data_IF_082265977386
#
_entry.id   IF_082265977386
#
_cell.length_a   1.000
_cell.length_b   1.000
_cell.length_c   1.000
_cell.angle_alpha   90.00
_cell.angle_beta   90.00
_cell.angle_gamma   90.00
#
_symmetry.space_group_name_H-M   'P 1'
#
loop_
_entity.id
_entity.type
_entity.pdbx_description
1 polymer ?
#
# COMPACT_ATOMS: atom_id res chain seq x y z
N UNK A 1 10.99 -28.10 8.42
CA UNK A 1 9.98 -27.50 7.11
C UNK A 1 8.93 -27.43 6.89
N UNK A 2 8.29 -28.52 7.29
CA UNK A 2 6.85 -29.04 7.28
C UNK A 2 6.07 -28.45 7.69
N UNK A 3 6.26 -28.23 9.64
CA UNK A 3 5.75 -27.56 10.51
C UNK A 3 5.27 -25.99 10.22
N UNK A 4 6.21 -25.50 9.73
CA UNK A 4 6.36 -24.34 8.88
C UNK A 4 5.08 -23.88 8.06
N UNK A 5 5.05 -24.16 6.77
CA UNK A 5 4.47 -24.67 5.85
C UNK A 5 2.88 -24.69 6.36
N UNK A 6 2.64 -25.99 7.21
CA UNK A 6 1.77 -25.75 7.61
C UNK A 6 1.17 -24.61 8.76
N UNK A 7 2.01 -23.90 9.39
CA UNK A 7 1.91 -22.89 9.52
C UNK A 7 0.96 -21.92 9.04
N UNK A 8 2.40 -21.59 8.00
CA UNK A 8 1.99 -20.29 6.95
C UNK A 8 0.43 -20.58 6.14
N UNK A 9 0.06 -21.82 5.63
CA UNK A 9 -1.21 -22.09 5.60
C UNK A 9 -2.28 -22.12 6.53
N UNK A 10 -2.34 -22.40 7.32
CA UNK A 10 -2.80 -22.60 8.70
C UNK A 10 -3.16 -20.51 9.18
N UNK A 11 -2.88 -20.09 8.96
CA UNK A 11 -2.20 -18.48 9.18
C UNK A 11 -3.52 -18.17 7.80
N UNK A 12 -3.09 -18.17 6.20
CA UNK A 12 -3.56 -17.76 5.80
C UNK A 12 -5.45 -18.43 5.36
N UNK A 13 -5.40 -19.72 5.76
CA UNK A 13 -6.76 -20.24 6.16
C UNK A 13 -7.83 -19.28 6.97
N UNK A 14 -6.89 -18.95 7.98
CA UNK A 14 -7.56 -18.56 9.45
C UNK A 14 -8.11 -16.56 8.44
N UNK A 15 -6.85 -16.00 7.95
CA UNK A 15 -7.23 -14.64 7.57
C UNK A 15 -8.21 -14.79 6.84
N UNK A 16 -8.33 -15.86 5.65
CA UNK A 16 -9.54 -15.47 4.77
C UNK A 16 -11.44 -16.19 5.38
N UNK A 17 -11.31 -16.38 6.43
CA UNK A 17 -12.00 -16.70 6.87
C UNK A 17 -12.68 -15.77 8.05
N UNK A 18 -12.01 -15.07 8.39
CA UNK A 18 -11.82 -13.59 9.12
C UNK A 18 -12.34 -12.92 8.45
N UNK A 19 -11.80 -12.34 7.11
CA UNK A 19 -12.71 -11.77 6.22
C UNK A 19 -14.10 -11.90 5.87
N UNK A 20 -14.09 -13.32 5.30
CA UNK A 20 -15.35 -13.48 5.57
C UNK A 20 -16.93 -13.24 6.46
N UNK A 21 -15.72 -12.94 7.82
CA UNK A 21 -16.61 -13.09 9.00
C UNK A 21 -17.17 -11.78 9.14
N UNK A 22 -15.81 -10.80 8.41
CA UNK A 22 -15.57 -9.67 8.96
C UNK A 22 -16.65 -8.60 7.86
N UNK A 23 -16.60 -9.31 6.60
CA UNK A 23 -17.91 -8.72 5.60
C UNK A 23 -18.86 -9.20 5.37
N UNK A 24 -19.43 -10.16 6.01
CA UNK A 24 -20.46 -10.62 6.27
C UNK A 24 -21.30 -10.08 7.12
N UNK A 25 -20.62 -9.59 8.45
CA UNK A 25 -21.51 -8.66 9.84
C UNK A 25 -22.21 -7.70 9.43
N UNK A 26 -22.26 -7.12 8.19
CA UNK A 26 -23.22 -5.57 8.17
C UNK A 26 -24.89 -6.73 8.09
N UNK A 27 -25.00 -8.18 7.62
CA UNK A 27 -26.07 -8.35 7.14
C UNK A 27 -26.39 -9.90 8.77
N UNK A 28 -25.75 -9.47 9.75
CA UNK A 28 -25.77 -9.88 10.78
C UNK A 28 -27.35 -8.54 11.42
N UNK A 29 -26.54 -7.77 10.84
CA UNK A 29 -27.88 -6.61 11.76
C UNK A 29 -28.91 -5.78 10.12
N UNK A 30 -29.13 -6.01 9.24
CA UNK A 30 -29.30 -5.52 7.94
C UNK A 30 -30.44 -6.67 7.31
N UNK A 31 -31.34 -6.18 7.41
CA UNK A 31 -32.53 -7.45 6.53
C UNK A 31 -33.55 -6.63 5.72
N UNK A 32 -33.15 -5.80 4.36
CA UNK A 32 -33.40 -5.02 3.40
C UNK A 32 -33.62 -3.68 4.62
N UNK A 33 -34.67 -3.17 4.60
CA UNK A 33 -35.17 -1.91 5.58
C UNK A 33 -35.08 -2.23 6.90
N UNK A 34 -35.26 -3.30 7.82
CA UNK A 34 -35.28 -3.63 9.05
C UNK A 34 -34.25 -3.73 9.69
N UNK A 35 -33.79 -3.57 10.34
CA UNK A 35 -32.07 -3.44 11.63
C UNK A 35 -33.17 -4.09 12.64
N UNK A 36 -32.07 -5.38 12.91
CA UNK A 36 -32.42 -6.35 14.18
C UNK A 36 -31.41 -7.43 14.14
N UNK A 37 -31.47 -8.47 14.79
CA UNK A 37 -30.36 -9.23 14.63
C UNK A 37 -30.75 -10.42 14.03
N UNK A 38 -30.15 -10.79 12.80
CA UNK A 38 -30.80 -11.51 12.07
C UNK A 38 -29.36 -12.50 12.10
N UNK A 39 -29.23 -13.26 12.91
CA UNK A 39 -28.24 -14.44 13.02
C UNK A 39 -28.11 -15.69 11.35
N UNK A 40 -29.33 -15.77 11.00
CA UNK A 40 -29.55 -16.95 9.94
C UNK A 40 -28.49 -16.05 8.59
N UNK A 41 -28.80 -14.95 8.63
CA UNK A 41 -28.65 -14.05 7.41
C UNK A 41 -27.24 -13.89 7.46
N UNK A 42 -26.34 -13.74 8.90
CA UNK A 42 -25.12 -13.72 8.46
C UNK A 42 -24.54 -15.24 7.96
N UNK A 43 -25.48 -16.33 8.35
CA UNK A 43 -24.83 -17.83 8.45
C UNK A 43 -24.69 -18.01 7.35
N UNK A 44 -25.53 -17.50 6.25
CA UNK A 44 -26.05 -17.81 5.04
C UNK A 44 -25.38 -16.71 3.84
N UNK A 45 -25.06 -15.88 4.40
CA UNK A 45 -23.99 -14.83 3.53
C UNK A 45 -22.59 -15.30 3.32
N UNK A 46 -22.03 -16.26 5.04
CA UNK A 46 -20.48 -16.55 5.02
C UNK A 46 -20.33 -17.35 4.22
N UNK A 47 -21.56 -18.44 3.83
CA UNK A 47 -21.38 -19.81 3.60
C UNK A 47 -21.54 -19.37 1.77
N UNK A 48 -22.44 -18.82 1.43
CA UNK A 48 -22.02 -18.05 0.14
C UNK A 48 -21.19 -17.06 -0.55
N UNK A 49 -20.38 -16.73 0.49
CA UNK A 49 -19.20 -16.39 -0.31
C UNK A 49 -18.34 -17.28 -0.01
N UNK A 50 -17.94 -18.04 0.58
CA UNK A 50 -17.57 -19.35 0.74
C UNK A 50 -17.43 -20.31 -0.39
N UNK A 51 -18.68 -20.39 -0.96
CA UNK A 51 -19.09 -20.99 -1.84
C UNK A 51 -18.63 -20.37 -3.03
N UNK A 52 -18.81 -18.96 -3.42
CA UNK A 52 -18.26 -18.51 -4.62
C UNK A 52 -16.74 -18.37 -4.73
N UNK A 53 -16.28 -17.86 -3.91
CA UNK A 53 -14.67 -18.30 -3.78
C UNK A 53 -14.29 -19.31 -4.20
N UNK A 54 -15.16 -20.37 -4.10
CA UNK A 54 -14.34 -21.70 -4.91
C UNK A 54 -14.68 -21.58 -6.45
N UNK A 55 -15.60 -20.93 -6.79
CA UNK A 55 -15.98 -20.68 -8.03
C UNK A 55 -15.82 -19.16 -8.46
N UNK A 56 -14.38 -18.90 -8.93
CA UNK A 56 -14.32 -17.43 -9.07
C UNK A 56 -14.77 -16.99 -10.49
N UNK A 57 -14.91 -17.61 -11.28
CA UNK A 57 -15.51 -17.68 -13.04
C UNK A 57 -16.38 -16.99 -13.34
N UNK A 58 -17.36 -17.32 -12.10
CA UNK A 58 -18.77 -16.70 -12.37
C UNK A 58 -19.04 -15.63 -11.37
N UNK A 59 -17.89 -15.06 -11.05
CA UNK A 59 -18.18 -13.58 -10.23
C UNK A 59 -18.43 -12.64 -11.19
N UNK A 60 -19.62 -11.92 -11.16
CA UNK A 60 -20.03 -10.72 -11.71
C UNK A 60 -20.01 -9.20 -11.09
N UNK A 61 -19.59 -8.51 -11.58
CA UNK A 61 -19.62 -6.91 -10.99
C UNK A 61 -20.54 -6.36 -11.60
N UNK A 62 -21.56 -5.57 -10.66
CA UNK A 62 -22.66 -4.65 -11.17
C UNK A 62 -22.03 -3.44 -10.80
N UNK A 63 -21.99 -2.51 -12.52
CA UNK A 63 -22.18 -1.33 -12.70
C UNK A 63 -23.14 -0.45 -12.77
N UNK A 64 -23.17 0.69 -12.35
CA UNK A 64 -24.49 1.19 -13.26
C UNK A 64 -24.25 1.84 -13.81
N UNK A 65 -24.53 2.12 -15.38
CA UNK A 65 -24.31 2.63 -16.85
C UNK A 65 -25.50 3.40 -16.68
N UNK A 66 -25.04 5.21 -17.42
CA UNK A 66 -26.19 5.60 -17.73
C UNK A 66 -26.41 5.23 -19.37
N UNK A 67 -27.64 4.59 -19.46
CA UNK A 67 -28.18 4.47 -20.87
C UNK A 67 -29.15 5.70 -21.41
N UNK A 68 -28.82 6.46 -22.45
CA UNK A 68 -29.51 7.17 -22.82
C UNK A 68 -30.40 6.09 -23.29
N UNK A 69 -32.16 6.47 -22.80
CA UNK A 69 -33.13 6.03 -23.88
C UNK A 69 -33.77 6.95 -24.62
N UNK A 70 -33.79 7.03 -25.87
CA UNK A 70 -35.14 8.04 -26.52
C UNK A 70 -36.70 7.28 -26.59
N UNK A 71 -37.18 8.36 -25.68
CA UNK A 71 -38.71 8.57 -25.51
C UNK A 71 -38.95 9.64 -25.74
N UNK A 72 -39.83 10.02 -27.51
CA UNK A 72 -40.36 10.75 -27.81
C UNK A 72 -39.86 11.75 -27.57
N UNK A 73 -38.34 12.19 -28.75
CA UNK A 73 -37.67 12.65 -28.91
C UNK A 73 -37.23 13.63 -27.48
N UNK A 74 -37.38 12.65 -26.10
CA UNK A 74 -36.51 13.27 -25.29
C UNK A 74 -35.32 11.98 -24.85
N UNK A 75 -34.07 12.99 -24.62
CA UNK A 75 -33.50 11.49 -24.42
C UNK A 75 -33.20 11.61 -22.51
N UNK A 76 -33.70 10.25 -22.19
CA UNK A 76 -33.90 10.15 -20.90
C UNK A 76 -32.70 9.34 -20.73
N UNK A 77 -31.78 10.04 -19.37
CA UNK A 77 -30.94 9.14 -19.28
C UNK A 77 -31.31 8.06 -18.13
N UNK A 78 -31.47 6.77 -18.06
CA UNK A 78 -31.46 5.88 -17.16
C UNK A 78 -30.54 5.52 -16.66
N UNK A 79 -30.42 5.15 -15.49
CA UNK A 79 -28.87 4.47 -14.34
C UNK A 79 -29.51 2.89 -14.90
N UNK A 80 -29.07 1.82 -15.52
CA UNK A 80 -29.30 1.00 -15.36
C UNK A 80 -28.43 0.00 -14.98
N UNK A 81 -28.62 -0.65 -14.16
CA UNK A 81 -27.29 -1.50 -13.46
C UNK A 81 -27.25 -2.95 -14.07
N UNK A 82 -25.69 -2.96 -15.26
CA UNK A 82 -25.09 -4.03 -15.96
C UNK A 82 -24.15 -4.82 -15.37
N UNK A 83 -24.69 -6.29 -15.86
CA UNK A 83 -23.25 -6.98 -14.54
C UNK A 83 -22.25 -7.35 -15.95
N UNK A 84 -21.30 -6.76 -15.48
CA UNK A 84 -19.83 -7.69 -16.60
C UNK A 84 -19.01 -8.79 -15.49
N UNK A 85 -18.82 -9.52 -16.30
CA UNK A 85 -17.74 -10.64 -15.61
C UNK A 85 -16.65 -10.04 -14.68
N UNK A 86 -16.14 -10.20 -13.77
CA UNK A 86 -15.18 -10.12 -13.21
C UNK A 86 -13.65 -10.20 -13.33
N UNK A 87 -13.84 -11.19 -14.33
CA UNK A 87 -12.43 -11.15 -15.33
C UNK A 87 -12.85 -11.38 -16.33
N UNK A 88 -11.95 -10.63 -17.37
CA UNK A 88 -11.06 -10.20 -16.58
C UNK A 88 -10.87 -8.90 -16.19
N UNK A 89 -11.53 -8.12 -16.15
CA UNK A 89 -11.34 -6.62 -15.69
C UNK A 89 -10.60 -6.41 -14.62
N UNK A 90 -10.76 -7.15 -13.69
CA UNK A 90 -10.03 -6.82 -12.58
C UNK A 90 -8.34 -7.22 -12.66
N UNK A 91 -7.56 -7.66 -13.56
CA UNK A 91 -6.61 -7.57 -13.73
C UNK A 91 -5.76 -5.94 -13.86
N UNK A 92 -6.25 -5.39 -14.68
CA UNK A 92 -5.50 -3.99 -14.85
C UNK A 92 -5.98 -3.02 -13.56
N UNK A 93 -6.57 -2.67 -12.97
CA UNK A 93 -6.81 -2.49 -11.57
C UNK A 93 -5.93 -2.92 -10.66
N UNK A 94 -6.09 -4.22 -10.41
CA UNK A 94 -4.84 -5.14 -9.91
C UNK A 94 -3.18 -4.60 -9.71
N UNK A 95 -2.57 -4.33 -11.16
CA UNK A 95 -1.62 -4.61 -11.55
C UNK A 95 -1.27 -2.71 -11.27
N UNK A 96 -2.05 -2.08 -11.43
CA UNK A 96 -1.61 -0.37 -10.68
C UNK A 96 -1.84 -0.48 -9.65
N UNK A 97 -2.79 -1.17 -8.82
CA UNK A 97 -2.91 -1.24 -6.85
C UNK A 97 -1.12 -1.79 -6.90
N UNK A 98 -0.81 -2.89 -7.28
CA UNK A 98 0.73 -3.56 -6.96
C UNK A 98 1.28 -2.59 -7.55
N UNK A 99 1.95 -1.81 -8.46
CA UNK A 99 2.51 -1.07 -8.77
C UNK A 99 2.97 0.20 -8.08
N UNK A 100 1.93 0.41 -8.14
CA UNK A 100 2.33 1.43 -7.04
C UNK A 100 2.47 1.25 -5.23
N UNK A 101 1.87 0.34 -4.68
CA UNK A 101 2.17 0.05 -3.37
C UNK A 101 3.80 -0.39 -3.45
N UNK A 102 4.14 -1.83 -4.34
CA UNK A 102 5.49 -2.37 -4.52
C UNK A 102 6.48 -1.48 -4.73
N UNK A 103 5.80 -0.45 -6.12
CA UNK A 103 6.99 0.54 -6.30
C UNK A 103 7.18 1.36 -5.25
N UNK A 104 6.70 2.15 -4.52
CA UNK A 104 6.49 3.25 -3.23
C UNK A 104 7.35 2.75 -2.09
N UNK A 105 7.31 1.65 -1.91
CA UNK A 105 7.92 0.65 -1.12
C UNK A 105 9.37 0.48 -1.30
N UNK A 106 9.95 -0.08 -2.66
CA UNK A 106 11.25 -0.09 -3.33
C UNK A 106 11.84 1.83 -3.32
N UNK A 107 11.19 2.43 -3.99
CA UNK A 107 11.77 3.79 -4.13
C UNK A 107 11.86 4.43 -2.61
N UNK A 108 10.85 3.83 -1.25
CA UNK A 108 11.21 4.29 -0.19
C UNK A 108 12.34 3.99 0.90
N UNK A 109 12.75 2.44 0.12
CA UNK A 109 13.51 1.75 0.90
C UNK A 109 15.11 2.32 0.25
N UNK A 110 15.27 2.45 -0.84
CA UNK A 110 16.46 2.79 -1.40
C UNK A 110 16.68 4.38 -1.25
N UNK A 111 15.65 5.21 -1.13
CA UNK A 111 15.59 6.93 -0.93
C UNK A 111 16.02 7.22 0.42
N UNK A 112 15.52 5.96 1.78
CA UNK A 112 15.65 6.40 2.72
C UNK A 112 16.95 5.76 3.22
N UNK A 113 17.35 4.60 3.03
CA UNK A 113 18.94 4.07 2.79
C UNK A 113 19.93 5.42 2.33
N UNK A 114 19.77 6.17 1.09
CA UNK A 114 20.89 6.98 0.40
C UNK A 114 20.99 8.19 1.82
N UNK A 115 19.48 8.53 2.04
CA UNK A 115 19.38 9.81 3.07
C UNK A 115 20.31 9.47 3.86
N UNK A 116 19.53 8.36 4.82
CA UNK A 116 20.67 7.78 6.03
C UNK A 116 21.91 7.52 6.03
N UNK A 117 22.36 6.83 4.84
CA UNK A 117 24.07 7.22 4.63
C UNK A 117 24.82 8.48 5.15
N UNK A 118 23.83 9.58 3.76
CA UNK A 118 24.13 10.73 4.05
C UNK A 118 24.06 11.64 5.32
N UNK A 119 23.03 11.31 5.84
CA UNK A 119 22.69 12.15 7.38
C UNK A 119 23.97 11.63 8.51
N UNK A 120 24.03 9.88 8.51
CA UNK A 120 24.80 9.20 9.25
C UNK A 120 26.68 10.21 8.99
N UNK A 121 26.98 10.30 7.97
CA UNK A 121 28.90 10.89 7.30
C UNK A 121 28.23 12.49 7.61
N UNK A 122 27.37 13.02 7.55
CA UNK A 122 27.33 14.51 7.97
C UNK A 122 27.93 14.90 9.16
N UNK A 123 28.43 16.48 9.31
CA UNK A 123 28.49 16.58 10.86
C UNK A 123 27.18 17.00 11.39
N UNK A 124 27.70 16.84 13.13
CA UNK A 124 26.15 16.79 13.59
C UNK A 124 25.28 18.08 13.37
N UNK A 125 25.88 19.08 12.70
CA UNK A 125 25.42 20.73 12.25
C UNK A 125 23.78 19.94 10.91
N UNK A 126 24.93 19.57 10.11
CA UNK A 126 23.90 19.09 9.04
C UNK A 126 22.81 17.66 9.46
N UNK A 127 23.21 17.19 9.99
CA UNK A 127 22.31 15.66 10.45
C UNK A 127 20.93 16.69 11.04
N UNK A 128 21.25 17.45 12.10
CA UNK A 128 20.21 18.02 12.12
C UNK A 128 19.34 18.58 11.94
N UNK A 129 19.55 19.62 10.62
CA UNK A 129 18.91 20.21 10.00
C UNK A 129 18.16 19.11 9.16
N UNK A 130 18.55 17.90 8.59
CA UNK A 130 18.08 16.85 7.78
C UNK A 130 16.99 15.98 8.37
N UNK A 131 17.19 16.16 9.70
CA UNK A 131 16.27 15.52 10.76
C UNK A 131 14.85 16.55 10.97
N UNK A 132 15.22 17.52 11.35
CA UNK A 132 14.39 18.72 11.67
C UNK A 132 13.21 18.84 10.33
N UNK A 133 14.01 19.17 8.62
CA UNK A 133 13.74 19.24 7.90
C UNK A 133 12.46 18.26 7.50
N UNK A 134 12.88 16.58 7.54
CA UNK A 134 12.30 15.53 7.09
C UNK A 134 10.83 15.29 8.39
N UNK A 135 11.31 15.96 9.53
CA UNK A 135 10.01 15.92 11.06
C UNK A 135 9.18 16.40 10.42
N UNK A 136 9.93 18.21 9.87
CA UNK A 136 8.42 19.25 9.09
C UNK A 136 7.52 18.53 7.87
N UNK A 137 8.44 17.79 7.14
CA UNK A 137 7.62 16.83 5.77
C UNK A 137 6.50 16.20 6.40
N UNK A 138 6.82 15.44 7.40
CA UNK A 138 6.19 14.73 8.20
C UNK A 138 4.94 14.97 8.74
N UNK A 139 4.88 16.45 8.86
CA UNK A 139 3.38 17.07 10.18
C UNK A 139 2.90 17.01 8.79
N UNK A 140 2.82 17.61 7.52
CA UNK A 140 2.21 17.61 6.66
C UNK A 140 1.30 16.90 6.35
N UNK A 141 0.07 16.67 6.01
CA UNK A 141 -0.95 15.60 6.22
C UNK A 141 -1.08 15.52 4.13
N UNK A 142 -1.05 13.63 3.67
CA UNK A 142 -0.53 13.24 2.79
C UNK A 142 -1.23 13.96 1.77
N UNK A 143 -2.57 14.22 1.95
CA UNK A 143 -3.99 14.87 1.13
C UNK A 143 -3.20 16.39 0.75
N UNK A 144 -2.53 16.97 1.75
CA UNK A 144 -2.15 18.49 1.63
C UNK A 144 -0.67 18.09 0.51
N UNK A 145 0.12 17.27 0.66
CA UNK A 145 1.15 17.33 0.19
C UNK A 145 0.83 17.00 -1.26
N UNK A 146 -0.33 15.95 -1.69
CA UNK A 146 -0.62 15.61 -2.73
C UNK A 146 -1.27 17.15 -3.93
N UNK A 147 -1.95 17.81 -3.25
CA UNK A 147 -2.92 18.98 -3.54
C UNK A 147 -1.59 19.71 -3.80
N UNK A 148 -0.77 20.57 -3.07
CA UNK A 148 0.25 21.30 -3.41
C UNK A 148 1.06 21.18 -4.62
N UNK A 149 1.42 19.58 -4.66
CA UNK A 149 2.45 19.05 -5.70
C UNK A 149 1.67 18.86 -7.35
N UNK A 150 0.34 18.80 -7.18
CA UNK A 150 -0.39 18.94 -8.15
C UNK A 150 -0.18 20.37 -8.94
N UNK A 151 -0.64 21.22 -7.83
CA UNK A 151 -0.99 22.66 -8.26
C UNK A 151 0.57 23.42 -8.66
N UNK A 152 1.44 22.77 -7.67
CA UNK A 152 2.91 22.69 -8.74
C UNK A 152 2.84 22.05 -10.32
N UNK A 153 2.66 20.82 -10.11
CA UNK A 153 2.96 20.62 -11.81
C UNK A 153 2.22 21.37 -12.81
N UNK A 154 1.06 21.97 -12.65
CA UNK A 154 -0.04 22.30 -13.27
C UNK A 154 0.36 24.03 -13.70
N UNK A 155 1.06 24.60 -12.44
CA UNK A 155 1.82 25.91 -12.84
C UNK A 155 2.97 25.63 -13.20
N UNK A 156 3.97 24.75 -13.62
CA UNK A 156 4.74 24.56 -14.02
C UNK A 156 4.32 24.45 -15.66
N UNK A 157 3.42 23.66 -16.09
CA UNK A 157 2.80 23.52 -17.31
C UNK A 157 2.67 24.75 -17.91
N UNK A 158 1.83 25.81 -17.30
CA UNK A 158 1.12 27.03 -17.46
C UNK A 158 2.51 28.04 -17.88
N UNK A 159 3.36 27.70 -17.08
CA UNK A 159 4.74 28.69 -17.52
C UNK A 159 5.60 28.32 -18.12
N UNK A 160 5.80 27.20 -18.46
CA UNK A 160 7.07 26.59 -19.17
C UNK A 160 6.18 25.47 -20.67
N UNK A 161 5.45 25.45 -20.81
CA UNK A 161 4.44 24.64 -21.36
C UNK A 161 5.00 23.18 -21.91
N UNK A 162 5.85 22.73 -20.92
CA UNK A 162 6.22 21.07 -20.63
C UNK A 162 5.66 20.46 -19.33
N UNK A 163 5.31 19.81 -19.47
CA UNK A 163 4.35 18.57 -18.33
C UNK A 163 5.45 17.48 -18.07
N UNK A 164 6.51 17.47 -17.12
CA UNK A 164 7.43 16.49 -16.85
C UNK A 164 6.89 15.30 -16.66
N UNK A 165 5.83 15.45 -15.59
CA UNK A 165 4.71 14.15 -14.88
C UNK A 165 3.43 14.66 -15.13
N UNK A 166 2.51 13.99 -15.33
CA UNK A 166 1.15 13.90 -15.44
C UNK A 166 0.37 14.20 -13.87
N UNK A 167 -0.15 15.21 -13.40
CA UNK A 167 -0.70 15.51 -12.61
C UNK A 167 -2.08 14.19 -11.76
N UNK A 168 -2.60 14.03 -12.64
CA UNK A 168 -3.85 12.70 -12.42
C UNK A 168 -3.52 12.22 -13.77
N UNK A 169 -4.36 10.92 -14.03
CA UNK A 169 -4.75 9.63 -14.50
C UNK A 169 -5.92 10.53 -15.64
N UNK A 170 -5.86 10.01 -16.96
CA UNK A 170 -7.14 10.47 -17.69
C UNK A 170 -7.37 9.47 -18.62
N UNK A 171 -8.41 9.24 -19.13
CA UNK A 171 -9.07 8.25 -20.00
C UNK A 171 -7.89 7.60 -21.12
N UNK A 172 -7.52 8.56 -21.71
CA UNK A 172 -5.95 8.23 -22.58
C UNK A 172 -4.29 7.70 -22.33
N UNK A 173 -4.06 8.61 -21.06
CA UNK A 173 -2.30 8.53 -20.14
C UNK A 173 -3.28 8.01 -18.31
N UNK A 174 -2.36 7.15 -18.21
CA UNK A 174 -2.57 6.72 -17.11
C UNK A 174 -1.00 7.47 -15.89
N UNK A 175 -1.68 8.07 -15.49
CA UNK A 175 -0.28 8.64 -14.46
C UNK A 175 -0.09 8.03 -13.17
N UNK A 176 1.29 7.23 -13.27
CA UNK A 176 1.34 6.45 -12.10
C UNK A 176 3.12 6.99 -11.47
N UNK A 177 3.58 7.17 -12.30
CA UNK A 177 5.37 7.82 -11.91
C UNK A 177 4.86 8.81 -10.39
N UNK A 178 4.16 9.90 -10.61
CA UNK A 178 4.12 10.87 -9.47
C UNK A 178 3.17 10.39 -8.40
N UNK A 179 2.29 9.64 -8.41
CA UNK A 179 1.49 9.10 -7.68
C UNK A 179 2.65 8.33 -6.92
N UNK A 180 3.18 7.64 -7.40
CA UNK A 180 4.54 6.50 -6.56
C UNK A 180 5.37 7.60 -6.04
N UNK A 181 5.71 8.10 -6.63
CA UNK A 181 6.75 8.71 -5.70
C UNK A 181 6.20 9.21 -4.26
N UNK A 182 4.90 10.35 -4.43
CA UNK A 182 4.11 10.71 -3.43
C UNK A 182 3.97 9.77 -2.59
N UNK A 183 3.13 8.92 -2.62
CA UNK A 183 3.27 7.55 -1.89
C UNK A 183 4.58 7.18 -1.06
N UNK A 184 5.69 6.60 -2.26
CA UNK A 184 7.14 6.67 -1.17
C UNK A 184 7.36 7.74 -0.16
N UNK A 185 6.93 8.97 0.05
CA UNK A 185 7.16 10.25 1.02
C UNK A 185 7.36 9.79 2.39
N UNK A 186 6.36 9.79 2.73
CA UNK A 186 5.57 8.66 3.62
C UNK A 186 6.70 7.93 4.75
N UNK A 187 6.41 6.71 3.43
CA UNK A 187 7.05 5.77 4.57
C UNK A 187 8.90 5.79 4.20
N UNK A 188 9.25 6.60 3.03
CA UNK A 188 11.18 7.00 3.82
C UNK A 188 10.83 7.97 4.72
N UNK A 189 10.09 9.15 4.79
CA UNK A 189 10.46 9.64 5.98
C UNK A 189 10.50 8.80 7.59
N UNK A 190 9.49 7.60 7.90
CA UNK A 190 9.32 6.48 8.53
C UNK A 190 10.60 6.00 8.93
N UNK A 191 11.19 5.44 7.54
CA UNK A 191 12.42 4.38 7.66
C UNK A 191 13.59 5.00 8.27
N UNK A 192 13.84 5.99 7.61
CA UNK A 192 14.75 7.32 7.82
C UNK A 192 14.82 7.31 9.14
N UNK A 193 14.09 8.04 9.60
CA UNK A 193 13.82 8.26 11.20
C UNK A 193 14.00 7.27 12.12
N UNK A 194 13.52 5.67 11.52
CA UNK A 194 14.02 4.36 11.95
C UNK A 194 15.28 4.02 11.81
N UNK A 195 15.49 4.32 10.99
CA UNK A 195 17.41 4.01 10.55
C UNK A 195 18.28 4.74 11.84
N UNK A 196 18.22 6.36 11.86
CA UNK A 196 18.64 7.19 11.97
C UNK A 196 18.52 6.95 13.55
N UNK A 197 17.56 6.38 14.35
CA UNK A 197 17.23 5.98 15.61
C UNK A 197 18.21 4.54 16.16
N UNK A 198 18.50 4.03 14.90
CA UNK A 198 19.38 2.60 14.87
C UNK A 198 20.82 3.43 15.00
N UNK A 199 21.47 3.73 13.69
CA UNK A 199 22.31 4.13 13.90
C UNK A 199 22.87 5.26 15.08
N UNK A 200 21.91 5.87 15.54
CA UNK A 200 22.93 6.31 16.47
C UNK A 200 22.72 5.37 18.13
N UNK A 201 22.23 4.37 18.35
CA UNK A 201 22.17 3.74 19.28
C UNK A 201 23.76 2.49 18.82
N UNK A 202 23.38 2.38 17.86
CA UNK A 202 24.67 1.23 17.27
C UNK A 202 26.35 1.65 17.41
N UNK A 203 26.15 3.44 17.03
CA UNK A 203 27.12 4.39 16.97
C UNK A 203 27.66 4.20 18.52
N UNK A 204 26.78 3.77 19.66
CA UNK A 204 27.49 3.79 21.20
C UNK A 204 27.75 2.40 21.86
N UNK A 205 27.89 1.27 20.80
CA UNK A 205 28.08 0.19 20.97
C UNK A 205 29.85 -0.20 20.96
N UNK A 206 30.06 -1.23 22.16
CA UNK A 206 31.80 -1.61 22.39
C UNK A 206 32.51 -1.54 20.87
N UNK A 207 31.44 -2.31 20.03
CA UNK A 207 32.25 -2.82 19.02
C UNK A 207 32.62 -1.75 18.04
N UNK A 208 31.80 -0.76 18.21
CA UNK A 208 31.62 0.28 17.50
C UNK A 208 33.10 1.54 17.61
N UNK A 209 33.56 1.58 19.49
CA UNK A 209 34.70 1.88 19.65
C UNK A 209 35.86 1.40 19.51
N UNK A 210 35.55 -0.05 19.41
CA UNK A 210 36.84 -0.85 18.95
C UNK A 210 37.37 -0.94 17.78
N UNK A 211 36.40 -0.74 16.68
CA UNK A 211 37.01 -0.66 15.08
C UNK A 211 37.40 1.27 14.92
N UNK A 212 36.67 2.21 15.62
CA UNK A 212 37.68 3.02 16.18
C UNK A 212 39.16 3.00 16.39
N UNK A 213 39.44 2.76 17.29
CA UNK A 213 40.43 2.39 18.15
C UNK A 213 41.66 1.36 17.18
N UNK A 214 41.31 0.73 16.41
CA UNK A 214 41.91 0.09 15.53
C UNK A 214 42.25 0.89 14.03
N UNK A 215 41.52 2.00 13.69
CA UNK A 215 41.43 3.58 13.13
C UNK A 215 40.80 3.05 11.67
N UNK A 216 39.74 2.52 11.45
CA UNK A 216 39.00 2.54 10.79
C UNK A 216 38.28 3.51 11.01
N UNK A 217 37.69 3.66 9.47
CA UNK A 217 37.03 5.03 9.16
C UNK A 217 35.77 4.86 9.20
N UNK A 218 34.72 6.22 9.72
CA UNK A 218 33.78 6.23 9.50
C UNK A 218 32.59 5.48 9.11
N UNK A 219 32.68 5.84 7.37
CA UNK A 219 32.23 5.22 6.48
C UNK A 219 32.42 3.79 5.87
N UNK A 220 33.70 3.11 6.74
CA UNK A 220 33.58 1.34 6.79
C UNK A 220 32.95 1.05 7.75
N UNK A 221 32.84 1.78 8.66
CA UNK A 221 31.96 1.36 10.26
C UNK A 221 30.55 1.67 9.97
N UNK A 222 30.34 2.56 9.43
CA UNK A 222 28.84 2.11 9.42
C UNK A 222 28.26 1.09 8.14
N UNK A 223 28.96 0.56 7.40
CA UNK A 223 28.54 0.00 6.47
C UNK A 223 28.84 -1.01 6.37
N UNK A 224 30.11 -1.57 7.19
CA UNK A 224 30.51 -2.68 7.39
C UNK A 224 29.83 -3.53 8.76
N UNK A 225 29.59 -2.82 9.62
CA UNK A 225 29.06 -2.81 10.81
C UNK A 225 28.22 -2.68 11.31
N UNK A 226 27.42 -1.15 11.50
CA UNK A 226 26.54 -0.33 11.89
C UNK A 226 25.24 -1.23 11.11
N UNK A 227 25.60 -1.28 10.20
CA UNK A 227 24.11 -1.36 9.15
C UNK A 227 23.77 -3.24 9.32
N UNK A 228 25.16 -3.94 8.50
CA UNK A 228 24.67 -4.95 9.41
C UNK A 228 24.05 -5.80 10.20
N UNK A 229 24.30 -4.97 11.58
CA UNK A 229 23.94 -5.20 12.74
C UNK A 229 22.24 -4.61 13.00
N UNK A 230 21.99 -3.45 12.43
CA UNK A 230 20.81 -3.19 12.02
C UNK A 230 19.53 -3.65 10.97
N UNK A 231 20.14 -4.24 10.13
CA UNK A 231 19.35 -4.56 8.93
C UNK A 231 18.18 -5.52 9.19
N UNK A 232 18.43 -6.16 10.18
CA UNK A 232 17.60 -7.06 11.35
C UNK A 232 16.08 -6.21 11.99
N UNK A 233 16.04 -5.25 12.05
CA UNK A 233 15.64 -4.25 12.84
C UNK A 233 14.76 -3.77 12.12
N UNK A 234 15.49 -3.12 10.91
CA UNK A 234 14.64 -2.54 9.33
C UNK A 234 13.80 -3.66 8.90
N UNK A 235 14.37 -4.33 8.58
CA UNK A 235 13.52 -5.74 7.84
C UNK A 235 11.89 -5.79 8.85
N UNK A 236 11.88 -5.54 9.88
CA UNK A 236 10.91 -5.82 10.84
C UNK A 236 10.50 -4.48 10.90
N UNK A 237 10.87 -3.27 10.67
CA UNK A 237 9.88 -2.23 10.61
C UNK A 237 9.32 -1.72 9.04
N UNK A 238 9.60 -2.71 8.00
CA UNK A 238 9.36 -2.83 6.54
C UNK A 238 7.83 -3.37 6.31
N UNK A 239 7.66 -4.71 7.37
CA UNK A 239 6.53 -4.78 7.44
C UNK A 239 5.34 -3.80 7.64
N UNK A 240 5.53 -3.64 9.04
CA UNK A 240 4.88 -2.01 9.35
C UNK A 240 4.30 -0.76 7.95
N UNK A 241 5.24 -0.68 7.13
CA UNK A 241 5.24 -0.09 6.15
C UNK A 241 4.68 -0.30 5.25
N UNK A 242 4.54 -1.76 5.00
CA UNK A 242 3.88 -2.22 4.10
C UNK A 242 2.79 -2.21 4.34
N UNK A 243 2.08 -2.39 5.51
CA UNK A 243 0.37 -2.38 5.86
C UNK A 243 0.30 -0.68 6.14
N UNK A 244 0.95 -0.20 6.28
CA UNK A 244 0.74 1.37 6.12
C UNK A 244 0.53 1.94 4.53
N UNK A 245 1.34 1.39 3.97
CA UNK A 245 1.11 1.84 2.62
C UNK A 245 -0.26 0.90 1.98
N UNK A 246 -0.25 -0.34 2.30
CA UNK A 246 -2.26 -0.18 1.99
C UNK A 246 -3.36 0.08 2.35
N UNK A 247 -3.09 0.89 3.57
CA UNK A 247 -4.50 1.77 3.96
C UNK A 247 -4.40 2.84 3.38
N UNK A 248 -2.65 3.81 3.07
CA UNK A 248 -3.24 4.35 2.34
C UNK A 248 -3.17 4.79 0.87
N UNK A 249 -3.38 3.44 0.26
CA UNK A 249 -3.01 2.98 -1.39
C UNK A 249 -4.87 3.54 -1.89
N UNK A 250 -5.27 4.13 -1.42
CA UNK A 250 -7.40 4.38 -1.47
C UNK A 250 -7.47 6.12 -1.93
N UNK A 251 -6.53 6.65 -0.99
CA UNK A 251 -6.83 7.95 -0.74
C UNK A 251 -5.84 8.44 -2.23
N UNK A 252 -5.12 8.11 -2.33
CA UNK A 252 -3.93 8.05 -3.72
C UNK A 252 -4.72 7.87 -5.00
N UNK A 253 -5.33 6.48 -5.44
CA UNK A 253 -6.06 6.11 -6.23
C UNK A 253 -7.14 7.08 -6.68
N UNK A 254 -7.87 7.42 -5.13
CA UNK A 254 -8.91 8.51 -5.41
C UNK A 254 -8.57 10.12 -5.91
N UNK A 255 -7.37 10.66 -5.33
CA UNK A 255 -6.86 11.76 -5.63
C UNK A 255 -5.98 12.22 -6.79
N UNK A 256 -5.44 10.71 -7.25
CA UNK A 256 -4.80 10.67 -8.68
C UNK A 256 -5.89 10.70 -9.97
N UNK A 257 -7.12 10.06 -9.40
CA UNK A 257 -7.96 9.22 -10.33
C UNK A 257 -7.36 8.53 -11.29
N UNK A 258 -6.66 7.31 -10.74
CA UNK A 258 -6.23 6.21 -10.60
C UNK A 258 -7.24 4.85 -10.75
N UNK A 259 -8.25 4.33 -11.87
CA UNK A 259 -8.80 3.24 -11.60
C UNK A 259 -8.09 1.95 -11.10
N UNK A 260 -7.29 2.14 -9.97
CA UNK A 260 -6.91 1.10 -9.25
C UNK A 260 -8.20 0.07 -8.75
N UNK A 261 -7.90 -0.74 -8.11
CA UNK A 261 -8.60 -1.74 -7.11
C UNK A 261 -9.40 -1.41 -5.98
N UNK A 262 -9.19 -0.04 -5.82
CA UNK A 262 -10.27 0.26 -4.83
C UNK A 262 -11.23 0.77 -5.52
N UNK A 263 -11.54 1.53 -6.61
CA UNK A 263 -12.67 1.98 -7.44
C UNK A 263 -13.60 0.86 -7.98
N UNK A 264 -13.23 -0.81 -7.22
CA UNK A 264 -14.08 -1.82 -7.89
C UNK A 264 -14.56 -1.61 -6.31
N UNK A 265 -13.76 -1.85 -5.21
CA UNK A 265 -14.50 -1.55 -4.38
C UNK A 265 -15.79 -1.38 -3.50
N UNK A 266 -15.56 0.49 -4.49
CA UNK A 266 -16.87 1.68 -4.36
C UNK A 266 -17.42 0.87 -4.84
N UNK A 267 -17.55 0.02 -6.64
CA UNK A 267 -18.52 0.15 -7.35
C UNK A 267 -18.94 -1.23 -6.94
N UNK A 268 -18.78 -2.28 -6.98
CA UNK A 268 -18.95 -3.84 -6.36
C UNK A 268 -19.18 -3.78 -5.02
N UNK A 269 -20.71 -3.59 -4.57
CA UNK A 269 -21.11 -3.55 -3.23
C UNK A 269 -20.94 -5.17 -2.79
N UNK A 270 -21.03 -5.57 -3.88
CA UNK A 270 -21.58 -6.81 -3.43
C UNK A 270 -20.28 -7.64 -2.57
N UNK A 271 -20.76 -8.42 -0.91
CA UNK A 271 -19.96 -8.91 0.15
C UNK A 271 -19.10 -9.49 -1.16
N UNK A 272 -19.32 -10.74 -1.79
CA UNK A 272 -18.36 -11.23 -2.52
C UNK A 272 -17.07 -10.86 -2.74
N UNK A 273 -17.45 -9.72 -3.69
CA UNK A 273 -16.10 -8.81 -4.26
C UNK A 273 -15.50 -8.49 -3.36
N UNK A 274 -16.12 -7.81 -2.94
CA UNK A 274 -15.16 -7.20 -1.82
C UNK A 274 -14.32 -8.46 -1.04
N UNK A 275 -14.82 -9.42 -0.69
CA UNK A 275 -13.85 -10.50 0.30
C UNK A 275 -12.55 -10.58 -0.72
N UNK A 276 -13.29 -11.19 -2.45
CA UNK A 276 -12.21 -11.60 -3.57
C UNK A 276 -11.38 -9.84 -3.46
N UNK A 277 -11.83 -9.19 -3.61
CA UNK A 277 -10.60 -8.01 -3.39
C UNK A 277 -9.48 -7.60 -2.67
N UNK A 278 -10.13 -7.96 -1.29
CA UNK A 278 -9.08 -8.18 -0.45
C UNK A 278 -8.49 -9.13 -0.06
N UNK A 279 -8.24 -10.77 -0.65
CA UNK A 279 -7.63 -11.35 -1.20
C UNK A 279 -6.57 -11.20 -1.69
N UNK A 280 -7.12 -10.70 -3.09
CA UNK A 280 -5.80 -9.94 -3.76
C UNK A 280 -4.72 -9.01 -3.67
N UNK A 281 -5.00 -8.56 -2.70
CA UNK A 281 -4.42 -7.71 -2.18
C UNK A 281 -3.27 -8.41 -1.07
N UNK A 282 -3.97 -9.03 -0.08
CA UNK A 282 -3.63 -9.35 1.10
C UNK A 282 -2.59 -10.66 0.89
N UNK A 283 -3.39 -11.54 -0.22
CA UNK A 283 -1.99 -13.01 -0.32
C UNK A 283 -0.65 -12.29 -0.91
N UNK A 284 -0.64 -11.55 -2.04
CA UNK A 284 0.94 -11.12 -2.10
C UNK A 284 1.47 -10.42 -1.51
N UNK A 285 0.49 -9.43 -0.29
CA UNK A 285 1.95 -9.06 0.79
C UNK A 285 2.02 -9.58 1.90
N UNK A 286 1.10 -11.03 2.11
CA UNK A 286 1.48 -12.24 3.00
C UNK A 286 2.78 -12.34 2.84
N UNK A 287 2.64 -12.66 1.12
CA UNK A 287 3.64 -13.73 0.38
C UNK A 287 5.50 -12.71 0.51
N UNK A 288 5.24 -11.31 0.51
CA UNK A 288 6.30 -10.39 1.04
C UNK A 288 7.39 -10.44 2.03
N UNK A 289 5.88 -10.33 3.37
CA UNK A 289 6.41 -10.55 4.41
C UNK A 289 6.87 -11.82 4.82
N UNK A 290 6.15 -12.86 4.22
CA UNK A 290 6.77 -14.47 4.55
C UNK A 290 8.85 -14.32 3.72
N UNK A 291 8.33 -14.09 2.34
CA UNK A 291 9.79 -13.62 2.13
C UNK A 291 10.71 -12.92 2.60
N UNK A 292 10.13 -11.57 3.37
CA UNK A 292 11.35 -10.98 4.23
C UNK A 292 11.59 -11.61 5.84
N UNK A 293 10.92 -12.63 6.11
CA UNK A 293 11.20 -12.82 7.37
C UNK A 293 12.16 -14.27 6.76
N UNK A 294 11.95 -15.31 5.76
CA UNK A 294 13.07 -15.92 4.93
C UNK A 294 13.98 -14.85 5.08
N UNK A 295 14.07 -14.36 4.10
CA UNK A 295 15.49 -13.29 4.02
C UNK A 295 16.41 -12.86 5.43
N UNK A 296 15.44 -12.79 6.87
CA UNK A 296 15.98 -12.08 7.93
C UNK A 296 16.77 -13.43 8.55
N UNK A 297 15.89 -14.98 8.34
CA UNK A 297 16.78 -15.89 9.29
C UNK A 297 17.76 -16.62 8.16
N UNK A 298 18.11 -15.86 6.83
CA UNK A 298 19.08 -16.36 6.49
C UNK A 298 20.58 -15.47 6.82
N UNK A 299 20.13 -14.05 7.22
CA UNK A 299 21.05 -12.83 8.06
C UNK A 299 21.74 -13.84 9.29
N UNK A 300 21.05 -14.32 9.98
CA UNK A 300 21.02 -15.08 11.18
C UNK A 300 21.52 -16.40 11.28
N UNK A 301 21.77 -17.39 9.83
CA UNK A 301 22.73 -18.01 9.89
C UNK A 301 24.24 -18.08 9.15
#
# INVERSE_FOLDING_TARGET
>A
MFKKIISIILQLFIMIMLFVVIVSLPMLFINGKKVGIHVEHFFTQCIHVISALIHPEELKLKMATQVATVSNNVQIFKIQEREFPLFPLIFKPYTYSLVLILGALIVSICSSFLCSIIAAVSPRRVQRVIEEAVFFLKTIPDVFLIFFLQLFMVSIYRYTGFLPLHPFSTMQNTSIVLPLLILAIIPTISLFQFQMLLINEEQKQDYVMFARAKGFGNMYILCRHIFRNMVVSVVNHIESILLALITSLFVFEYMFNIRGLFSILISGQDPVIIVYLLLLFIVPMYGVIVGLNWLRRKLYA
#
